data_IF_429939897549
#
_entry.id   IF_429939897549
#
_cell.length_a   1.000
_cell.length_b   1.000
_cell.length_c   1.000
_cell.angle_alpha   90.00
_cell.angle_beta   90.00
_cell.angle_gamma   90.00
#
_symmetry.space_group_name_H-M   'P 1'
#
loop_
_entity.id
_entity.type
_entity.pdbx_description
1 polymer ?
#
# COMPACT_ATOMS: atom_id res chain seq x y z
N UNK A 1 8.48 6.29 -26.42
CA UNK A 1 8.70 5.97 -25.11
C UNK A 1 7.16 5.95 -24.37
N UNK A 2 7.00 4.52 -23.57
CA UNK A 2 5.89 4.65 -22.82
C UNK A 2 6.28 5.01 -21.01
N UNK A 3 5.72 5.95 -20.43
CA UNK A 3 5.97 6.36 -19.16
C UNK A 3 4.55 5.68 -18.36
N UNK A 4 5.17 4.68 -16.86
CA UNK A 4 4.33 4.12 -16.35
C UNK A 4 4.75 5.19 -14.83
N UNK A 5 3.19 5.31 -14.97
CA UNK A 5 3.14 6.10 -13.61
C UNK A 5 2.36 5.01 -12.46
N UNK A 6 3.12 5.36 -10.96
CA UNK A 6 2.84 4.34 -10.03
C UNK A 6 2.37 5.49 -8.88
N UNK A 7 0.94 5.66 -8.84
CA UNK A 7 0.30 5.97 -7.70
C UNK A 7 1.01 5.20 -6.55
N UNK A 8 0.61 6.21 -5.10
CA UNK A 8 1.02 5.55 -3.82
C UNK A 8 0.24 5.65 -3.13
N UNK A 9 0.31 4.85 -1.86
CA UNK A 9 -0.95 4.36 -0.79
C UNK A 9 0.04 4.20 0.36
N UNK A 10 0.07 4.60 1.51
CA UNK A 10 0.68 5.27 2.51
C UNK A 10 -0.78 4.76 3.52
N UNK A 11 -0.25 3.32 4.16
CA UNK A 11 -1.02 2.95 5.60
C UNK A 11 -0.30 2.99 6.69
N UNK A 12 -1.26 3.85 7.03
CA UNK A 12 -1.17 3.78 8.81
C UNK A 12 -2.34 3.62 9.60
N UNK A 13 -2.43 3.07 10.60
CA UNK A 13 -3.43 2.17 11.17
C UNK A 13 -5.21 1.88 10.64
N UNK A 14 -4.67 1.05 9.32
CA UNK A 14 -5.52 0.86 8.50
C UNK A 14 -6.29 2.04 7.99
N UNK A 15 -5.82 3.30 7.80
CA UNK A 15 -6.00 4.42 7.20
C UNK A 15 -5.05 5.17 6.23
N UNK A 16 -5.37 5.55 5.46
CA UNK A 16 -4.84 6.48 3.97
C UNK A 16 -4.32 7.23 4.30
N UNK A 17 -3.03 7.52 4.43
CA UNK A 17 -2.03 8.65 4.68
C UNK A 17 -1.46 9.37 4.05
N UNK A 18 -0.74 10.45 4.37
CA UNK A 18 0.47 11.32 3.61
C UNK A 18 1.54 11.17 4.85
N UNK A 19 2.39 11.39 5.29
CA UNK A 19 3.63 12.25 5.79
C UNK A 19 4.34 12.94 4.95
N UNK A 20 4.19 14.38 6.02
CA UNK A 20 5.11 15.40 5.94
C UNK A 20 6.55 14.57 6.18
N UNK A 21 7.48 14.81 4.87
CA UNK A 21 8.56 14.61 4.89
C UNK A 21 9.23 12.90 5.44
N UNK A 22 8.13 12.20 5.85
CA UNK A 22 8.40 10.95 6.17
C UNK A 22 7.98 10.95 8.13
N UNK A 23 7.89 12.15 8.27
CA UNK A 23 7.47 12.04 10.13
C UNK A 23 5.98 12.00 10.29
N UNK A 24 5.81 10.32 11.04
CA UNK A 24 4.99 9.91 11.69
C UNK A 24 4.43 10.59 12.35
N UNK A 25 4.44 11.71 12.94
CA UNK A 25 3.49 12.36 14.38
C UNK A 25 3.28 13.45 12.75
N UNK A 26 3.89 13.40 12.10
CA UNK A 26 2.77 14.83 11.19
C UNK A 26 2.32 14.19 10.19
N UNK A 27 1.25 13.04 10.05
CA UNK A 27 0.18 12.44 9.36
C UNK A 27 -0.62 13.07 8.68
N UNK A 28 -1.48 13.35 8.12
CA UNK A 28 -2.44 13.79 7.02
C UNK A 28 -3.65 12.79 6.76
N UNK A 29 -4.88 11.93 7.15
CA UNK A 29 -5.44 11.39 7.20
C UNK A 29 -6.32 11.85 5.68
N UNK A 30 -6.25 10.78 4.62
CA UNK A 30 -6.73 10.80 3.38
C UNK A 30 -8.03 10.19 3.41
N UNK A 31 -8.46 8.91 4.00
CA UNK A 31 -9.62 8.52 3.95
C UNK A 31 -9.22 6.96 4.76
N UNK A 32 -10.46 6.20 5.58
CA UNK A 32 -10.28 4.88 5.82
C UNK A 32 -10.49 4.06 5.14
N UNK A 33 -11.17 4.13 3.84
CA UNK A 33 -11.06 2.81 3.20
C UNK A 33 -9.73 2.82 2.14
N UNK A 34 -8.62 1.86 2.20
CA UNK A 34 -7.58 1.88 1.53
C UNK A 34 -8.40 1.01 0.59
N UNK A 35 -9.25 0.52 -0.07
CA UNK A 35 -9.44 -0.54 -1.20
C UNK A 35 -10.42 0.65 -2.35
N UNK A 36 -11.16 1.88 -1.64
CA UNK A 36 -11.86 2.86 -2.15
C UNK A 36 -10.56 3.69 -3.15
N UNK A 37 -9.43 4.10 -2.22
CA UNK A 37 -8.50 4.70 -2.65
C UNK A 37 -7.88 4.68 -3.99
N UNK A 38 -7.88 2.64 -4.10
CA UNK A 38 -6.96 1.62 -4.83
C UNK A 38 -7.87 1.77 -6.30
N UNK A 39 -9.39 1.47 -5.85
CA UNK A 39 -10.25 1.81 -7.02
C UNK A 39 -10.29 3.07 -7.48
N UNK A 40 -10.04 4.28 -7.24
CA UNK A 40 -10.38 5.25 -7.93
C UNK A 40 -8.73 5.83 -8.70
N UNK A 41 -7.74 5.29 -8.33
CA UNK A 41 -6.10 5.40 -8.90
C UNK A 41 -6.60 4.19 -10.03
N UNK A 42 -7.61 3.21 -10.74
CA UNK A 42 -7.64 2.23 -11.52
C UNK A 42 -8.63 3.21 -12.40
N UNK A 43 -9.56 3.59 -11.89
CA UNK A 43 -10.65 4.43 -12.28
C UNK A 43 -9.87 5.74 -13.61
N UNK A 44 -8.78 6.62 -12.74
CA UNK A 44 -8.00 7.42 -13.44
C UNK A 44 -6.62 6.48 -14.20
N UNK A 45 -7.17 5.36 -14.69
CA UNK A 45 -6.24 4.71 -15.52
C UNK A 45 -5.24 4.16 -15.62
N UNK A 46 -4.86 4.12 -13.75
CA UNK A 46 -3.70 3.52 -13.25
C UNK A 46 -2.97 2.00 -13.52
N UNK A 47 -1.72 1.55 -14.54
CA UNK A 47 -1.95 0.02 -14.58
C UNK A 47 -1.05 -0.49 -13.46
N UNK A 48 -0.20 0.26 -12.60
CA UNK A 48 0.27 0.02 -11.23
C UNK A 48 0.11 0.70 -9.81
N UNK A 49 0.25 -0.07 -8.91
CA UNK A 49 -0.09 0.88 -7.87
C UNK A 49 1.29 0.66 -6.99
N UNK A 50 1.25 1.29 -6.23
CA UNK A 50 2.81 1.34 -5.01
C UNK A 50 2.07 1.03 -3.40
N UNK A 51 2.07 0.96 -2.78
CA UNK A 51 2.11 0.58 -1.22
C UNK A 51 2.62 0.25 0.25
N UNK A 52 2.73 1.41 0.96
CA UNK A 52 3.50 1.15 1.88
C UNK A 52 2.90 0.62 3.03
N UNK A 53 2.94 -0.33 4.07
CA UNK A 53 2.33 -0.54 5.26
C UNK A 53 3.30 0.27 6.29
N UNK A 54 3.29 1.50 6.46
CA UNK A 54 4.27 2.37 7.25
C UNK A 54 3.96 1.65 8.54
N UNK A 55 3.48 1.51 9.49
CA UNK A 55 3.80 0.85 10.59
C UNK A 55 4.66 -0.59 10.62
N UNK A 56 3.94 -1.39 9.39
CA UNK A 56 5.06 -2.47 9.29
C UNK A 56 6.49 -1.96 9.11
N UNK A 57 6.72 -0.98 8.38
CA UNK A 57 7.98 -0.55 8.43
C UNK A 57 8.70 -0.35 9.19
N UNK A 58 8.03 0.55 10.74
CA UNK A 58 8.88 0.32 11.88
C UNK A 58 8.79 -0.51 12.80
N UNK A 59 7.99 -1.65 12.82
CA UNK A 59 7.69 -2.69 13.48
C UNK A 59 8.57 -3.42 13.35
N UNK A 60 8.55 -3.83 11.98
CA UNK A 60 9.51 -5.22 11.20
C UNK A 60 8.61 -6.21 10.77
N UNK A 61 7.22 -6.46 11.07
CA UNK A 61 6.08 -7.18 10.33
C UNK A 61 5.22 -6.58 10.03
N UNK A 62 4.47 -7.15 8.80
CA UNK A 62 3.16 -6.64 8.48
C UNK A 62 2.12 -6.12 9.74
N UNK A 63 1.91 -4.76 9.70
CA UNK A 63 0.89 -4.46 10.78
C UNK A 63 -0.63 -3.58 10.00
N UNK A 64 -0.75 -3.49 8.87
CA UNK A 64 -1.88 -3.47 7.67
C UNK A 64 -2.45 -4.48 7.17
N UNK A 65 -2.08 -5.64 6.88
CA UNK A 65 -2.12 -7.02 6.46
C UNK A 65 -3.66 -6.53 6.03
N UNK A 66 -4.72 -6.40 6.48
CA UNK A 66 -6.32 -6.88 5.91
C UNK A 66 -6.84 -5.00 4.89
N UNK A 67 -5.71 -4.40 5.23
CA UNK A 67 -5.76 -3.54 4.28
C UNK A 67 -5.12 -3.39 3.25
N UNK A 68 -4.18 -4.26 2.93
CA UNK A 68 -2.99 -4.43 1.71
C UNK A 68 -4.07 -5.57 1.19
N UNK A 69 -4.75 -6.68 1.42
CA UNK A 69 -5.24 -7.50 1.07
C UNK A 69 -6.09 -7.22 0.16
N UNK A 70 -7.06 -5.78 1.19
CA UNK A 70 -8.18 -5.30 0.37
C UNK A 70 -8.18 -4.50 -0.64
N UNK A 71 -6.64 -3.55 -0.75
CA UNK A 71 -5.95 -2.99 -1.99
C UNK A 71 -5.66 -3.98 -3.19
N UNK A 72 -5.41 -4.98 -2.88
CA UNK A 72 -4.64 -6.28 -3.78
C UNK A 72 -5.80 -6.84 -4.73
N UNK A 73 -7.35 -7.16 -3.79
CA UNK A 73 -8.04 -7.39 -4.48
C UNK A 73 -9.11 -6.41 -5.12
N UNK A 74 -9.56 -5.38 -4.65
CA UNK A 74 -10.01 -3.81 -5.41
C UNK A 74 -8.84 -3.12 -6.63
N UNK A 75 -7.60 -3.66 -6.89
CA UNK A 75 -6.78 -2.90 -7.79
C UNK A 75 -6.94 -4.20 -8.75
N UNK A 76 -7.38 -3.82 -10.32
CA UNK A 76 -6.96 -4.89 -11.36
C UNK A 76 -5.41 -4.94 -11.90
N UNK A 77 -4.36 -4.08 -11.87
CA UNK A 77 -3.00 -4.28 -12.36
C UNK A 77 -2.36 -4.73 -11.69
N UNK A 78 -0.83 -4.17 -11.34
CA UNK A 78 0.47 -4.79 -10.62
C UNK A 78 -0.01 -3.98 -9.33
N UNK A 79 0.14 -4.65 -8.27
CA UNK A 79 0.24 -3.91 -6.61
C UNK A 79 1.80 -3.92 -6.48
N UNK A 80 2.84 -3.47 -5.87
CA UNK A 80 3.94 -3.17 -4.94
C UNK A 80 3.75 -2.86 -3.56
N UNK A 81 4.37 -3.85 -3.30
CA UNK A 81 4.36 -3.71 -1.29
C UNK A 81 5.53 -3.51 -0.83
N UNK A 82 5.31 -2.50 -0.29
CA UNK A 82 6.86 -2.01 0.95
C UNK A 82 6.19 -1.93 2.30
N UNK A 83 7.23 -2.02 3.24
CA UNK A 83 6.80 -2.21 4.81
C UNK A 83 7.11 -3.20 5.58
N UNK A 84 8.15 -3.70 6.47
CA UNK A 84 8.01 -4.66 7.23
C UNK A 84 8.10 -5.99 7.08
N UNK A 85 8.83 -6.37 5.88
CA UNK A 85 8.97 -7.14 4.94
C UNK A 85 10.30 -7.89 4.89
N UNK A 86 10.97 -8.39 6.29
CA UNK A 86 12.62 -8.66 6.51
C UNK A 86 12.61 -9.74 6.68
N UNK A 87 12.32 -11.22 5.88
CA UNK A 87 12.88 -12.50 5.48
C UNK A 87 11.88 -13.24 4.23
N UNK A 88 12.19 -14.04 3.94
CA UNK A 88 11.47 -15.02 2.75
C UNK A 88 10.39 -15.45 2.95
N UNK A 89 9.69 -15.37 4.65
CA UNK A 89 8.56 -16.03 4.79
C UNK A 89 7.84 -14.74 4.31
N UNK A 90 7.96 -13.80 4.73
CA UNK A 90 6.99 -12.54 4.64
C UNK A 90 7.03 -12.13 3.29
N UNK A 91 8.07 -12.51 2.29
CA UNK A 91 7.88 -12.08 0.82
C UNK A 91 7.15 -13.28 0.34
N UNK A 92 6.79 -14.26 0.74
CA UNK A 92 6.22 -15.55 0.24
C UNK A 92 5.02 -14.96 0.36
N UNK A 93 4.75 -15.39 1.36
CA UNK A 93 2.80 -14.79 2.17
C UNK A 93 2.27 -13.79 0.93
N UNK A 94 3.26 -12.61 0.80
CA UNK A 94 2.67 -11.64 0.00
C UNK A 94 2.90 -12.19 -1.23
N UNK A 95 3.28 -12.89 -2.06
CA UNK A 95 3.52 -12.90 -3.46
C UNK A 95 2.06 -13.96 -3.64
N UNK A 96 1.83 -14.77 -2.79
CA UNK A 96 0.85 -15.58 -2.36
C UNK A 96 -0.21 -15.05 -2.22
N UNK A 97 -0.59 -13.69 -2.17
CA UNK A 97 -1.60 -12.62 -1.88
C UNK A 97 -2.08 -11.88 -3.39
N UNK A 98 -0.90 -11.83 -4.13
CA UNK A 98 -1.02 -11.24 -5.52
C UNK A 98 -0.29 -10.06 -5.65
N UNK A 99 0.33 -10.02 -4.82
CA UNK A 99 1.46 -8.48 -4.73
C UNK A 99 2.22 -9.29 -5.97
#
# INVERSE_FOLDING_TARGET
MSIIVFPAIDLKQGAVVRLAEGDMDRATVYGDDPAAQARAFAEAGASHLHVVDLDGAFAGEARNAEAVVAIVEAFPGHVQLGGGIRDRAAIERWFDRGV
#
